data_IF_865818199297
#
_entry.id   IF_865818199297
#
_cell.length_a   1.000
_cell.length_b   1.000
_cell.length_c   1.000
_cell.angle_alpha   90.00
_cell.angle_beta   90.00
_cell.angle_gamma   90.00
#
_symmetry.space_group_name_H-M   'P 1'
#
loop_
_entity.id
_entity.type
_entity.pdbx_description
1 polymer ?
#
# COMPACT_ATOMS: atom_id res chain seq x y z
N UNK A 1 -1.70 6.09 22.24
CA UNK A 1 -3.65 6.94 21.77
C UNK A 1 -2.48 8.71 21.10
N UNK A 2 -1.73 9.21 21.62
CA UNK A 2 -1.70 10.48 21.00
C UNK A 2 -0.58 10.31 19.85
N UNK A 3 0.11 9.15 19.57
CA UNK A 3 0.86 8.89 18.51
C UNK A 3 -0.20 8.71 17.16
N UNK A 4 -1.00 8.16 17.32
CA UNK A 4 -1.96 7.54 16.16
C UNK A 4 -2.38 9.17 15.81
N UNK A 5 -2.63 10.29 16.38
CA UNK A 5 -3.51 11.20 16.43
C UNK A 5 -2.45 11.94 15.57
N UNK A 6 -1.06 12.33 16.34
CA UNK A 6 0.10 12.80 15.37
C UNK A 6 0.17 12.44 14.14
N UNK A 7 0.46 11.18 13.96
CA UNK A 7 0.47 10.26 12.50
C UNK A 7 -0.62 10.74 11.91
N UNK A 8 -2.30 10.68 11.81
CA UNK A 8 -3.26 10.71 11.29
C UNK A 8 -2.42 12.27 10.50
N UNK A 9 -2.04 13.24 11.44
CA UNK A 9 -2.07 14.69 11.25
C UNK A 9 -1.03 14.86 10.05
N UNK A 10 -0.14 14.12 10.35
CA UNK A 10 0.96 14.19 9.42
C UNK A 10 0.57 13.69 8.52
N UNK A 11 -0.40 12.23 7.68
CA UNK A 11 -0.47 12.09 7.09
C UNK A 11 -1.41 13.12 6.14
N UNK A 12 -2.43 13.82 6.67
CA UNK A 12 -2.92 14.51 6.17
C UNK A 12 -2.50 15.82 5.25
N UNK A 13 -1.73 16.11 6.09
CA UNK A 13 -0.72 17.27 6.02
C UNK A 13 0.04 16.95 4.92
N UNK A 14 0.62 15.48 4.53
CA UNK A 14 1.28 15.34 3.72
C UNK A 14 0.55 15.30 2.19
N UNK A 15 -0.74 14.71 2.65
CA UNK A 15 -1.82 14.46 1.32
C UNK A 15 -2.05 15.84 0.62
N UNK A 16 -2.00 16.66 1.64
CA UNK A 16 -2.69 17.84 1.04
C UNK A 16 -1.37 19.22 0.65
N UNK A 17 -0.06 18.01 -0.10
CA UNK A 17 0.92 19.11 -0.52
C UNK A 17 0.37 18.68 -2.21
N UNK A 18 0.78 20.22 -2.85
CA UNK A 18 0.75 20.12 -4.15
C UNK A 18 0.85 19.32 -5.46
N UNK A 19 0.47 18.48 -5.67
CA UNK A 19 0.86 17.66 -7.15
C UNK A 19 -0.05 15.72 -6.43
N UNK A 20 -0.78 16.28 -5.31
CA UNK A 20 -1.01 14.62 -4.82
C UNK A 20 -2.26 14.27 -5.30
N UNK A 21 -3.05 15.18 -6.23
CA UNK A 21 -4.23 15.01 -7.00
C UNK A 21 -3.99 15.08 -8.14
N UNK A 22 -2.59 14.79 -9.21
CA UNK A 22 -2.22 14.96 -9.93
C UNK A 22 -2.04 13.26 -10.56
N UNK A 23 -3.01 13.27 -12.09
CA UNK A 23 -2.78 11.54 -12.44
C UNK A 23 -1.64 11.59 -13.10
N UNK A 24 -1.32 10.06 -12.49
CA UNK A 24 -0.27 9.10 -12.76
C UNK A 24 -0.49 8.28 -13.73
N UNK A 25 -0.36 8.09 -14.84
CA UNK A 25 -0.40 6.90 -15.79
C UNK A 25 0.50 5.42 -14.89
N UNK A 26 -0.25 4.30 -14.66
CA UNK A 26 0.76 3.41 -14.30
C UNK A 26 0.20 2.24 -15.29
N UNK A 27 1.30 1.21 -16.29
CA UNK A 27 1.41 0.63 -16.79
C UNK A 27 2.05 -0.81 -16.10
N UNK A 28 1.20 -1.56 -16.24
CA UNK A 28 1.54 -3.05 -15.31
C UNK A 28 1.67 -4.42 -16.45
N UNK A 29 2.37 -5.35 -16.45
CA UNK A 29 2.91 -6.08 -17.03
C UNK A 29 2.68 -7.11 -16.26
N UNK A 30 1.59 -8.09 -15.77
CA UNK A 30 1.62 -9.42 -14.72
C UNK A 30 0.73 -10.25 -15.24
N UNK A 31 0.68 -11.46 -14.52
CA UNK A 31 0.42 -12.42 -14.72
C UNK A 31 -1.25 -13.32 -14.49
N UNK A 32 -2.05 -13.45 -14.83
CA UNK A 32 -3.65 -13.49 -14.50
C UNK A 32 -3.46 -14.04 -12.81
N UNK A 33 -2.83 -14.53 -12.54
CA UNK A 33 -2.83 -15.37 -11.24
C UNK A 33 -2.04 -14.05 -10.03
N UNK A 34 -0.95 -13.21 -10.40
CA UNK A 34 -0.90 -11.81 -9.70
C UNK A 34 -1.68 -10.73 -9.81
N UNK A 35 -2.12 -10.76 -11.14
CA UNK A 35 -3.29 -9.85 -10.79
C UNK A 35 -4.57 -10.29 -9.93
N UNK A 36 -4.97 -11.55 -9.99
CA UNK A 36 -5.86 -11.74 -8.76
C UNK A 36 -5.42 -11.29 -7.25
N UNK A 37 -4.26 -12.01 -6.80
CA UNK A 37 -3.94 -12.49 -5.70
C UNK A 37 -3.55 -10.47 -5.48
N UNK A 38 -3.48 -9.59 -6.23
CA UNK A 38 -3.10 -8.22 -5.95
C UNK A 38 -4.55 -7.52 -5.66
N UNK A 39 -5.61 -8.07 -6.44
CA UNK A 39 -7.18 -7.67 -6.50
C UNK A 39 -7.28 -8.05 -4.74
N UNK A 40 -7.54 -9.24 -4.65
CA UNK A 40 -7.77 -10.00 -3.22
C UNK A 40 -6.89 -9.33 -1.75
N UNK A 41 -5.70 -8.73 -2.23
CA UNK A 41 -4.69 -8.13 -0.74
C UNK A 41 -5.66 -7.26 -0.94
N UNK A 42 -5.59 -6.00 -2.10
CA UNK A 42 -6.49 -4.60 -1.45
C UNK A 42 -7.93 -5.12 -1.21
N UNK A 43 -8.97 -5.73 -1.47
CA UNK A 43 -10.09 -6.08 -0.83
C UNK A 43 -9.87 -6.42 0.50
N UNK A 44 -8.73 -6.99 1.03
CA UNK A 44 -8.79 -7.89 2.24
C UNK A 44 -8.19 -6.68 3.35
N UNK A 45 -7.39 -5.40 2.82
CA UNK A 45 -6.70 -5.01 3.40
C UNK A 45 -7.95 -3.29 3.81
N UNK A 46 -8.61 -3.11 2.86
CA UNK A 46 -10.12 -2.31 2.97
C UNK A 46 -11.21 -3.03 3.99
N UNK A 47 -11.43 -4.43 3.92
CA UNK A 47 -12.36 -5.42 4.63
C UNK A 47 -11.83 -5.21 5.84
N UNK A 48 -10.40 -5.95 6.36
CA UNK A 48 -9.95 -6.24 7.90
C UNK A 48 -9.68 -4.65 8.45
N UNK A 49 -9.99 -3.50 7.80
CA UNK A 49 -10.33 -1.83 8.37
C UNK A 49 -12.04 -2.27 9.39
N UNK A 50 -12.82 -2.56 9.14
CA UNK A 50 -13.94 -2.87 9.37
C UNK A 50 -14.15 -4.26 10.30
N UNK A 51 -13.53 -5.43 10.06
CA UNK A 51 -13.72 -7.01 10.15
C UNK A 51 -12.37 -7.17 10.67
N UNK A 52 -11.66 -7.02 11.76
CA UNK A 52 -10.39 -7.70 11.68
C UNK A 52 -10.48 -8.78 12.22
N UNK A 53 -11.41 -9.41 12.01
CA UNK A 53 -11.13 -11.11 12.58
C UNK A 53 -11.86 -12.37 11.55
N UNK A 54 -12.06 -11.83 10.65
CA UNK A 54 -12.19 -12.65 9.22
C UNK A 54 -11.16 -13.07 8.74
N UNK A 55 -11.14 -14.35 8.97
CA UNK A 55 -9.81 -15.20 8.01
C UNK A 55 -9.60 -15.10 6.45
N UNK A 56 -9.20 -14.14 5.89
CA UNK A 56 -8.77 -13.73 4.52
C UNK A 56 -8.52 -14.73 3.50
N UNK A 57 -8.87 -14.88 2.34
CA UNK A 57 -7.87 -15.97 1.50
C UNK A 57 -6.36 -16.00 1.58
N UNK A 58 -6.11 -14.50 2.54
CA UNK A 58 -4.82 -14.06 2.38
C UNK A 58 -4.14 -14.80 3.10
N UNK A 59 -4.57 -15.14 4.21
CA UNK A 59 -3.98 -15.89 5.54
C UNK A 59 -3.66 -17.69 5.24
N UNK A 60 -4.24 -18.01 4.25
CA UNK A 60 -3.85 -19.56 3.49
C UNK A 60 -3.02 -19.45 2.10
N UNK A 61 -2.38 -17.96 1.82
CA UNK A 61 -1.60 -18.17 0.75
C UNK A 61 0.22 -18.41 1.02
N UNK A 62 1.17 -18.82 0.07
CA UNK A 62 2.15 -19.08 0.40
C UNK A 62 2.89 -18.00 0.48
N UNK A 63 4.18 -17.94 1.58
CA UNK A 63 4.77 -16.00 1.24
C UNK A 63 5.12 -16.01 -0.36
N UNK A 64 5.39 -16.91 -1.12
CA UNK A 64 6.54 -16.58 -2.41
C UNK A 64 5.41 -16.07 -3.26
N UNK A 65 4.01 -16.34 -2.63
CA UNK A 65 3.34 -15.62 -3.28
C UNK A 65 3.31 -14.14 -3.09
N UNK A 66 3.62 -13.43 -1.95
CA UNK A 66 3.85 -12.21 -1.91
C UNK A 66 4.87 -11.64 -2.53
N UNK A 67 6.11 -11.84 -2.90
CA UNK A 67 6.99 -11.76 -3.20
C UNK A 67 6.73 -11.01 -4.68
N UNK A 68 5.77 -11.51 -5.24
CA UNK A 68 5.66 -11.14 -7.03
C UNK A 68 4.87 -9.25 -6.51
N UNK A 69 4.31 -9.32 -5.60
CA UNK A 69 3.22 -8.15 -5.06
C UNK A 69 4.28 -7.18 -4.45
N UNK A 70 4.85 -7.61 -3.72
CA UNK A 70 6.08 -6.75 -3.25
C UNK A 70 6.41 -5.78 -4.55
N UNK A 71 7.41 -6.78 -5.44
CA UNK A 71 7.92 -6.16 -6.32
C UNK A 71 7.03 -4.97 -7.23
N UNK A 72 5.20 -5.06 -6.91
CA UNK A 72 4.67 -4.77 -7.95
C UNK A 72 4.59 -2.92 -6.93
N UNK A 73 4.25 -3.15 -5.44
CA UNK A 73 4.24 -2.10 -5.02
C UNK A 73 5.01 -1.64 -4.68
N UNK A 74 6.69 -2.12 -5.11
CA UNK A 74 8.19 -0.84 -5.58
C UNK A 74 8.08 -0.44 -7.06
N UNK A 75 7.02 -1.22 -7.85
CA UNK A 75 7.01 -0.63 -9.10
C UNK A 75 6.18 0.71 -9.59
N UNK A 76 4.94 0.21 -8.18
CA UNK A 76 4.20 1.90 -8.47
C UNK A 76 4.52 2.82 -8.15
N UNK A 77 5.27 2.94 -6.79
CA UNK A 77 5.86 4.21 -6.18
C UNK A 77 6.82 4.52 -7.24
N UNK A 78 7.85 3.69 -7.70
CA UNK A 78 8.91 4.18 -8.72
C UNK A 78 7.95 4.64 -10.05
N UNK A 79 6.94 4.32 -10.87
CA UNK A 79 5.84 4.92 -11.68
C UNK A 79 5.80 6.31 -10.98
N UNK A 80 5.62 6.42 -9.86
CA UNK A 80 4.78 7.41 -9.63
C UNK A 80 5.28 8.33 -8.76
N UNK A 81 6.57 8.74 -9.32
CA UNK A 81 7.61 9.45 -8.55
C UNK A 81 7.75 8.94 -7.25
N UNK A 82 6.97 8.43 -6.65
CA UNK A 82 7.13 8.61 -4.75
C UNK A 82 7.98 7.70 -3.93
N UNK A 83 8.90 6.83 -4.75
CA UNK A 83 9.70 6.08 -4.03
C UNK A 83 10.29 7.10 -1.96
N UNK A 84 10.96 8.01 -2.90
CA UNK A 84 11.56 8.86 -1.75
C UNK A 84 10.84 9.32 -0.58
N UNK A 85 9.61 9.75 -1.03
CA UNK A 85 8.34 9.93 0.33
C UNK A 85 8.09 8.82 0.94
N UNK A 86 7.35 7.65 0.78
CA UNK A 86 7.61 6.50 0.89
C UNK A 86 8.36 6.05 2.23
N UNK A 87 9.78 6.50 1.70
CA UNK A 87 11.10 5.91 2.64
C UNK A 87 11.08 7.25 3.43
N UNK A 88 10.49 7.91 3.37
CA UNK A 88 10.68 9.41 4.79
C UNK A 88 9.51 8.76 5.05
N UNK A 89 8.68 8.82 5.10
CA UNK A 89 7.22 8.00 5.54
C UNK A 89 7.75 6.63 6.58
N UNK A 90 8.26 5.65 6.36
CA UNK A 90 8.91 4.50 6.89
C UNK A 90 9.21 4.73 8.11
N UNK A 91 10.39 6.27 7.87
CA UNK A 91 11.79 6.10 8.27
C UNK A 91 11.09 6.90 10.09
N UNK A 92 9.80 7.68 10.05
CA UNK A 92 8.99 8.58 10.73
C UNK A 92 8.04 7.42 11.25
N UNK A 93 7.61 6.52 11.03
CA UNK A 93 6.54 5.91 11.26
C UNK A 93 7.54 4.72 12.00
N UNK A 94 8.74 4.52 12.15
CA UNK A 94 9.55 3.36 12.86
C UNK A 94 10.01 3.70 13.89
N UNK A 95 10.61 5.17 14.27
CA UNK A 95 10.89 6.06 15.18
C UNK A 95 9.60 6.30 16.08
#
# INVERSE_FOLDING_TARGET
METTIEMSRMYETLLAAPGMNQSVKISLTISRKTALLLSQLIENGIVQKDKPDQPGIIAALPKECFQEIEVISMELLRKADMTELNEKLQEIAQS
#
